data_IF_514348156850
#
_entry.id   IF_514348156850
#
_cell.length_a   1.000
_cell.length_b   1.000
_cell.length_c   1.000
_cell.angle_alpha   90.00
_cell.angle_beta   90.00
_cell.angle_gamma   90.00
#
_symmetry.space_group_name_H-M   'P 1'
#
loop_
_entity.id
_entity.type
_entity.pdbx_description
1 polymer ?
#
# COMPACT_ATOMS: atom_id res chain seq x y z
N UNK A 1 -20.05 -5.73 -18.13
CA UNK A 1 -19.50 -6.88 -17.48
C UNK A 1 -18.61 -7.95 -18.08
N UNK A 2 -17.66 -7.97 -17.42
CA UNK A 2 -16.48 -9.19 -17.62
C UNK A 2 -15.97 -8.91 -18.69
N UNK A 3 -14.35 -7.89 -18.69
CA UNK A 3 -13.36 -7.92 -19.62
C UNK A 3 -12.40 -7.39 -18.68
N UNK A 4 -12.10 -7.32 -17.27
CA UNK A 4 -10.31 -7.28 -17.00
C UNK A 4 -9.71 -8.62 -17.41
N UNK A 5 -9.26 -8.71 -18.42
CA UNK A 5 -8.05 -9.65 -18.63
C UNK A 5 -6.63 -9.64 -17.22
N UNK A 6 -7.70 -10.09 -16.20
CA UNK A 6 -6.23 -10.50 -15.25
C UNK A 6 -5.09 -11.81 -15.92
N UNK A 7 -3.93 -10.54 -16.28
CA UNK A 7 -3.05 -11.19 -16.85
C UNK A 7 -2.98 -12.58 -16.28
N UNK A 8 -2.86 -13.46 -17.50
CA UNK A 8 -2.79 -15.34 -16.79
C UNK A 8 -1.30 -15.51 -17.24
N UNK A 9 -0.60 -15.76 -16.08
CA UNK A 9 0.73 -16.04 -15.45
C UNK A 9 0.79 -17.51 -16.00
N UNK A 10 -0.15 -18.27 -16.00
CA UNK A 10 0.29 -19.75 -16.14
C UNK A 10 -0.46 -21.14 -14.89
N UNK A 11 -0.74 -22.09 -15.08
CA UNK A 11 -0.57 -23.14 -14.19
C UNK A 11 0.25 -23.37 -13.03
N UNK A 12 -0.39 -23.55 -11.79
CA UNK A 12 0.23 -24.03 -10.79
C UNK A 12 -0.19 -25.37 -10.44
N UNK A 13 0.56 -26.41 -9.70
CA UNK A 13 0.11 -27.47 -9.31
C UNK A 13 -0.41 -27.29 -7.74
N UNK A 14 -1.86 -27.55 -7.91
CA UNK A 14 -3.34 -27.11 -6.96
C UNK A 14 -2.29 -27.69 -5.34
N UNK A 15 -1.96 -26.61 -4.19
CA UNK A 15 -1.64 -27.04 -2.71
C UNK A 15 -3.24 -26.91 -1.93
N UNK A 16 -3.14 -27.83 -0.90
CA UNK A 16 -4.59 -27.86 0.00
C UNK A 16 -4.72 -26.39 0.69
N UNK A 17 -3.53 -25.53 0.57
CA UNK A 17 -3.89 -24.06 0.80
C UNK A 17 -4.27 -23.44 -0.33
N UNK A 18 -4.82 -23.58 -1.11
CA UNK A 18 -5.46 -22.55 -2.66
C UNK A 18 -6.92 -22.62 -2.07
N UNK A 19 -7.27 -21.59 -2.99
CA UNK A 19 -8.64 -21.64 -3.18
C UNK A 19 -9.31 -22.40 -4.24
N UNK A 20 -10.25 -23.74 -3.72
CA UNK A 20 -10.86 -24.61 -4.73
C UNK A 20 -11.43 -23.72 -6.24
N UNK A 21 -11.82 -22.57 -6.32
CA UNK A 21 -12.33 -21.90 -7.37
C UNK A 21 -11.65 -20.95 -8.35
N UNK A 22 -9.93 -21.49 -8.03
CA UNK A 22 -9.13 -21.18 -9.06
C UNK A 22 -8.65 -22.16 -9.97
N UNK A 23 -9.08 -23.61 -9.47
CA UNK A 23 -8.83 -25.03 -9.65
C UNK A 23 -9.39 -24.67 -11.47
N UNK A 24 -8.39 -25.30 -12.31
CA UNK A 24 -8.76 -25.64 -13.60
C UNK A 24 -9.52 -26.89 -14.01
N UNK A 25 -10.21 -27.38 -13.84
CA UNK A 25 -10.92 -28.57 -14.69
C UNK A 25 -10.61 -28.67 -15.79
N UNK A 26 -10.38 -27.99 -16.70
CA UNK A 26 -10.17 -28.47 -17.95
C UNK A 26 -8.83 -29.17 -18.14
N UNK A 27 -8.07 -28.70 -17.16
CA UNK A 27 -6.31 -29.57 -17.40
C UNK A 27 -6.97 -30.57 -16.61
N UNK A 28 -7.51 -30.80 -15.70
CA UNK A 28 -7.66 -31.97 -14.40
C UNK A 28 -8.15 -32.90 -15.43
N UNK A 29 -8.93 -32.65 -16.67
CA UNK A 29 -9.53 -33.79 -17.49
C UNK A 29 -8.59 -34.17 -18.31
N UNK A 30 -7.51 -33.53 -18.50
CA UNK A 30 -6.40 -34.21 -19.69
C UNK A 30 -5.46 -34.71 -19.21
N UNK A 31 -4.89 -33.97 -17.35
CA UNK A 31 -3.52 -34.98 -16.78
C UNK A 31 -3.83 -35.32 -15.84
N UNK A 32 -5.22 -35.62 -15.29
CA UNK A 32 -5.46 -36.50 -14.44
C UNK A 32 -4.91 -35.65 -12.86
N UNK A 33 -4.60 -34.58 -13.09
CA UNK A 33 -4.02 -33.74 -11.83
C UNK A 33 -3.96 -32.29 -11.85
N UNK A 34 -4.48 -31.73 -10.46
CA UNK A 34 -5.17 -30.56 -10.30
C UNK A 34 -4.32 -29.22 -10.24
N UNK A 35 -4.56 -28.63 -11.12
CA UNK A 35 -3.89 -27.59 -11.11
C UNK A 35 -4.90 -25.94 -11.08
N UNK A 36 -4.19 -25.10 -10.50
CA UNK A 36 -5.06 -23.66 -10.13
C UNK A 36 -4.49 -22.45 -11.41
N UNK A 37 -4.97 -22.05 -11.94
CA UNK A 37 -5.02 -20.96 -12.70
C UNK A 37 -4.18 -19.80 -11.72
N UNK A 38 -2.79 -19.15 -12.30
CA UNK A 38 -2.06 -18.17 -11.66
C UNK A 38 -2.71 -16.71 -12.65
N UNK A 39 -2.86 -16.01 -12.00
CA UNK A 39 -3.39 -14.54 -12.76
C UNK A 39 -2.13 -13.50 -12.14
N UNK A 40 -1.49 -12.21 -13.07
CA UNK A 40 -0.87 -11.02 -12.26
C UNK A 40 -1.85 -10.52 -11.01
N UNK A 41 -1.28 -10.73 -9.84
CA UNK A 41 -1.78 -9.66 -8.93
C UNK A 41 -1.31 -8.48 -8.85
N UNK A 42 -2.10 -7.46 -8.88
CA UNK A 42 -1.46 -5.70 -8.81
C UNK A 42 0.03 -6.24 -7.93
N UNK A 43 0.63 -5.25 -8.10
CA UNK A 43 2.19 -5.20 -7.50
C UNK A 43 1.80 -4.37 -6.60
N UNK A 44 1.51 -5.05 -5.71
CA UNK A 44 1.23 -3.88 -4.19
C UNK A 44 2.19 -2.29 -4.02
N UNK A 45 1.90 -1.25 -4.35
CA UNK A 45 2.84 -0.47 -4.23
C UNK A 45 2.83 -0.10 -2.87
N UNK A 46 4.12 -0.09 -2.28
CA UNK A 46 4.67 0.58 -0.93
C UNK A 46 5.26 2.13 -1.31
N UNK A 47 4.28 2.94 -0.40
CA UNK A 47 5.49 4.21 -0.21
C UNK A 47 6.05 4.54 1.15
N UNK A 48 7.74 4.48 1.61
CA UNK A 48 7.62 4.72 2.51
C UNK A 48 8.73 6.01 2.60
N UNK A 49 8.66 6.97 3.77
CA UNK A 49 9.16 8.54 3.93
C UNK A 49 9.34 8.33 5.65
N UNK A 50 10.88 8.67 5.93
CA UNK A 50 11.23 8.87 6.91
C UNK A 50 10.69 11.02 6.80
N UNK A 51 9.85 11.01 7.69
CA UNK A 51 9.83 12.07 7.77
C UNK A 51 10.56 13.59 8.55
N UNK A 52 11.33 13.04 9.69
CA UNK A 52 12.13 14.07 10.11
C UNK A 52 13.57 14.31 9.11
N UNK A 53 13.74 12.88 8.44
CA UNK A 53 15.25 12.76 7.99
C UNK A 53 14.73 13.44 6.19
N UNK A 54 13.90 13.78 5.71
CA UNK A 54 13.08 14.19 4.34
C UNK A 54 13.06 15.95 4.70
N UNK A 55 12.58 16.06 5.59
CA UNK A 55 12.47 17.43 6.09
C UNK A 55 13.28 18.30 6.61
N UNK A 56 14.44 17.53 7.17
CA UNK A 56 15.38 18.20 7.83
C UNK A 56 15.82 20.11 7.58
N UNK A 57 16.10 19.55 6.39
CA UNK A 57 16.71 21.10 5.71
C UNK A 57 15.59 22.14 5.29
N UNK A 58 14.09 21.78 5.91
CA UNK A 58 12.88 22.39 4.76
C UNK A 58 12.29 23.53 5.97
N UNK A 59 12.79 24.43 6.49
CA UNK A 59 11.69 25.13 7.86
C UNK A 59 10.78 25.25 7.89
N UNK A 60 9.97 25.19 6.44
CA UNK A 60 8.69 26.01 5.99
C UNK A 60 7.34 24.52 6.58
N UNK A 61 6.72 24.89 7.76
CA UNK A 61 6.05 23.74 7.67
C UNK A 61 4.55 23.94 7.28
N UNK A 62 4.30 24.94 6.50
CA UNK A 62 2.98 24.91 4.99
C UNK A 62 3.09 24.28 4.28
N UNK A 63 4.72 24.50 3.33
CA UNK A 63 5.11 23.41 2.48
C UNK A 63 5.14 22.40 2.72
N UNK A 64 5.61 21.64 3.97
CA UNK A 64 5.97 20.56 4.52
C UNK A 64 4.71 19.49 4.56
N UNK A 65 3.35 20.45 5.45
CA UNK A 65 2.01 20.08 5.18
C UNK A 65 1.13 20.05 3.93
N UNK A 66 1.56 20.93 3.15
CA UNK A 66 1.35 20.71 1.69
C UNK A 66 1.97 19.18 0.95
N UNK A 67 3.00 19.48 1.16
CA UNK A 67 4.03 18.38 0.14
C UNK A 67 3.48 16.68 0.77
N UNK A 68 3.09 16.90 2.08
CA UNK A 68 2.36 15.36 2.51
C UNK A 68 1.10 15.01 2.38
N UNK A 69 0.62 16.34 2.39
CA UNK A 69 -0.89 15.95 1.80
C UNK A 69 -1.38 15.51 -0.06
N UNK A 70 -0.10 16.05 -0.84
CA UNK A 70 -0.05 16.00 -2.09
C UNK A 70 0.63 14.26 -2.12
N UNK A 71 0.97 14.15 -1.65
CA UNK A 71 1.88 12.34 -1.85
C UNK A 71 0.54 11.34 -1.45
N UNK A 72 0.04 12.09 -0.19
CA UNK A 72 -1.30 10.53 0.52
C UNK A 72 -2.83 10.77 -1.04
N UNK A 73 -2.95 11.85 -1.43
CA UNK A 73 -3.92 12.11 -2.34
C UNK A 73 -3.20 11.15 -3.40
N UNK A 74 -1.70 11.12 -3.86
CA UNK A 74 -1.59 10.49 -4.90
C UNK A 74 -1.34 8.75 -4.66
N UNK A 75 -0.91 8.61 -3.52
CA UNK A 75 -1.20 6.93 -2.64
C UNK A 75 -2.07 6.39 -2.89
N UNK A 76 -3.48 7.43 -2.09
CA UNK A 76 -4.80 6.87 -2.59
C UNK A 76 -5.35 6.82 -3.93
N UNK A 77 -5.29 7.60 -5.19
CA UNK A 77 -5.47 7.65 -6.04
C UNK A 77 -4.75 5.93 -6.47
N UNK A 78 -3.60 5.77 -6.41
CA UNK A 78 -2.66 4.62 -7.22
C UNK A 78 -3.03 3.07 -6.50
N UNK A 79 -3.92 3.37 -5.35
CA UNK A 79 -3.83 1.97 -4.00
C UNK A 79 -2.25 1.87 -3.62
N UNK A 80 -1.60 2.99 -3.58
CA UNK A 80 -0.93 2.36 -2.94
C UNK A 80 -0.49 2.82 -1.09
N UNK A 81 -0.03 1.35 -0.78
CA UNK A 81 0.16 1.64 0.90
C UNK A 81 1.42 3.23 1.26
N UNK A 82 0.80 3.69 2.04
CA UNK A 82 1.82 4.94 2.52
C UNK A 82 1.96 4.52 3.73
N UNK A 83 3.60 4.83 4.28
CA UNK A 83 4.11 4.32 5.66
C UNK A 83 5.02 5.78 5.92
N UNK A 84 4.55 6.26 6.86
CA UNK A 84 5.48 7.21 7.42
C UNK A 84 5.97 7.09 8.84
N UNK A 85 7.29 7.29 8.69
CA UNK A 85 8.24 7.33 10.25
C UNK A 85 7.99 9.06 10.81
N UNK A 86 7.03 9.12 11.90
CA UNK A 86 6.78 10.11 12.67
C UNK A 86 8.32 10.72 13.28
N UNK A 87 8.43 12.19 13.70
CA UNK A 87 9.91 12.29 14.16
C UNK A 87 9.84 11.79 15.76
N UNK A 88 8.89 11.22 15.75
CA UNK A 88 9.22 10.38 17.13
C UNK A 88 9.72 9.22 17.18
N UNK A 89 9.82 8.29 16.10
CA UNK A 89 10.51 7.58 15.67
C UNK A 89 9.22 6.49 15.52
N UNK A 90 7.71 6.62 15.68
CA UNK A 90 6.91 5.87 15.71
C UNK A 90 6.80 5.58 13.87
N UNK A 91 6.32 4.41 13.35
CA UNK A 91 5.63 4.26 12.07
C UNK A 91 4.60 4.23 11.99
N UNK A 92 3.94 4.34 11.14
CA UNK A 92 2.24 4.61 10.89
C UNK A 92 1.96 4.49 9.39
N UNK A 93 1.01 3.22 9.32
CA UNK A 93 0.53 3.33 7.89
C UNK A 93 -0.84 3.73 8.27
N UNK A 94 -0.84 4.40 6.69
CA UNK A 94 -1.71 5.47 6.13
C UNK A 94 -2.71 4.43 4.72
N UNK A 95 -3.41 3.60 5.34
CA UNK A 95 -4.47 3.38 4.51
C UNK A 95 -5.54 4.03 4.60
N UNK A 96 -5.88 4.18 5.33
CA UNK A 96 -7.39 5.12 5.32
C UNK A 96 -7.23 6.69 5.59
N UNK A 97 -8.31 7.29 5.19
CA UNK A 97 -8.83 8.70 5.03
C UNK A 97 -8.70 9.49 6.45
N UNK A 98 -9.60 8.15 7.49
CA UNK A 98 -9.62 8.83 8.78
C UNK A 98 -8.08 8.60 9.46
N UNK A 99 -7.35 7.81 9.47
CA UNK A 99 -5.97 7.76 10.07
C UNK A 99 -5.16 9.35 9.57
N UNK A 100 -5.66 10.12 8.58
CA UNK A 100 -4.44 10.83 8.72
C UNK A 100 -4.90 12.32 9.38
N UNK A 101 -6.27 12.18 9.93
CA UNK A 101 -6.40 13.65 10.94
C UNK A 101 -5.53 13.17 12.21
N UNK A 102 -5.70 11.99 12.50
CA UNK A 102 -4.48 11.71 13.56
C UNK A 102 -2.81 11.92 13.51
N UNK A 103 -2.42 12.02 11.93
CA UNK A 103 -1.02 11.68 12.09
C UNK A 103 -1.31 13.70 11.80
N UNK A 104 -2.08 14.05 11.31
CA UNK A 104 -1.87 15.35 11.07
C UNK A 104 -2.05 16.03 12.65
N UNK A 105 -3.13 15.92 13.68
CA UNK A 105 -2.70 16.29 14.84
C UNK A 105 -1.35 15.60 15.41
N UNK A 106 -0.91 15.04 15.46
CA UNK A 106 0.17 14.00 16.58
C UNK A 106 1.73 15.07 15.59
N UNK A 107 1.34 15.67 14.39
CA UNK A 107 2.46 16.35 13.47
C UNK A 107 2.23 18.06 14.10
N UNK A 108 0.96 18.40 14.23
CA UNK A 108 1.00 19.91 14.83
C UNK A 108 1.61 20.04 16.55
N UNK A 109 1.25 19.06 17.41
CA UNK A 109 1.51 18.87 18.76
C UNK A 109 2.86 18.88 19.16
N UNK A 110 3.70 18.27 17.89
CA UNK A 110 5.32 17.89 17.99
C UNK A 110 5.62 19.40 17.82
N UNK A 111 5.64 19.83 17.17
CA UNK A 111 5.68 21.63 16.54
C UNK A 111 5.56 22.31 17.64
N UNK A 112 5.16 22.57 18.65
CA UNK A 112 4.50 23.27 19.44
C UNK A 112 6.17 23.14 20.65
N UNK A 113 6.53 22.01 21.06
CA UNK A 113 7.75 21.70 21.34
C UNK A 113 8.67 22.38 21.26
N UNK A 114 9.05 22.19 19.77
CA UNK A 114 10.17 23.11 19.31
C UNK A 114 10.69 24.09 19.16
N UNK A 115 9.47 24.97 19.48
CA UNK A 115 9.70 26.42 19.62
C UNK A 115 9.89 27.15 20.87
N UNK A 116 9.60 26.03 21.92
CA UNK A 116 9.99 26.77 23.15
C UNK A 116 11.57 26.97 23.77
#
# INVERSE_FOLDING_TARGET
>A
MDSKSDNFLGHKEYNQFENYKRIDWKVYARKNKLFVKTFETESSRICFIDFPEYFKNFPDIEKRIKQLTKWIAEAQKWNTLFIIKTETGEVTFLDDRKKFETVFEKLSVLTAQDLA
#
